data_IF_404596000057
#
_entry.id   IF_404596000057
#
_cell.length_a   1.000
_cell.length_b   1.000
_cell.length_c   1.000
_cell.angle_alpha   90.00
_cell.angle_beta   90.00
_cell.angle_gamma   90.00
#
_symmetry.space_group_name_H-M   'P 1'
#
loop_
_entity.id
_entity.type
_entity.pdbx_description
1 polymer ?
#
# COMPACT_ATOMS: atom_id res chain seq x y z
N UNK A 1 -7.81 -26.14 21.38
CA UNK A 1 -7.34 -25.00 20.94
C UNK A 1 -7.98 -24.29 20.04
N UNK A 2 -8.23 -25.22 18.36
CA UNK A 2 -9.08 -24.79 17.37
C UNK A 2 -10.73 -24.78 17.74
N UNK A 3 -11.23 -25.07 18.39
CA UNK A 3 -12.50 -24.95 18.81
C UNK A 3 -12.49 -23.57 19.59
N UNK A 4 -11.34 -23.05 20.32
CA UNK A 4 -11.42 -21.89 21.32
C UNK A 4 -10.82 -20.31 20.33
N UNK A 5 -10.22 -20.96 19.48
CA UNK A 5 -9.72 -19.63 18.49
C UNK A 5 -11.41 -19.41 17.81
N UNK A 6 -12.25 -20.67 17.24
CA UNK A 6 -13.52 -19.85 16.87
C UNK A 6 -14.05 -19.50 17.41
N UNK A 7 -14.65 -19.74 19.46
CA UNK A 7 -15.11 -19.04 19.54
C UNK A 7 -14.37 -17.64 20.02
N UNK A 8 -13.03 -17.36 19.96
CA UNK A 8 -12.34 -16.12 20.18
C UNK A 8 -13.24 -15.21 18.80
N UNK A 9 -12.73 -15.80 18.10
CA UNK A 9 -13.28 -15.26 16.50
C UNK A 9 -15.14 -14.65 16.08
N UNK A 10 -15.43 -15.72 16.87
CA UNK A 10 -17.26 -15.65 17.03
C UNK A 10 -17.59 -14.70 18.23
N UNK A 11 -16.69 -14.40 19.44
CA UNK A 11 -17.50 -13.62 20.41
C UNK A 11 -16.98 -12.06 19.81
N UNK A 12 -15.77 -11.87 19.03
CA UNK A 12 -15.49 -10.30 17.95
C UNK A 12 -15.64 -10.06 17.08
N UNK A 13 -16.86 -10.38 15.81
CA UNK A 13 -16.91 -10.74 14.93
C UNK A 13 -16.96 -9.01 14.35
N UNK A 14 -17.35 -8.25 15.13
CA UNK A 14 -17.65 -7.26 14.44
C UNK A 14 -16.09 -6.12 14.32
N UNK A 15 -15.43 -6.71 15.44
CA UNK A 15 -13.91 -6.30 15.56
C UNK A 15 -13.04 -6.95 14.14
N UNK A 16 -13.07 -7.83 13.57
CA UNK A 16 -12.78 -8.63 12.41
C UNK A 16 -13.06 -7.74 11.22
N UNK A 17 -14.78 -7.23 10.90
CA UNK A 17 -14.82 -6.62 9.63
C UNK A 17 -13.80 -5.93 9.25
N UNK A 18 -13.11 -4.66 9.88
CA UNK A 18 -12.15 -3.94 8.76
C UNK A 18 -10.65 -5.01 8.17
N UNK A 19 -10.56 -6.09 9.29
CA UNK A 19 -9.55 -6.72 8.27
C UNK A 19 -9.81 -7.48 6.98
N UNK A 20 -11.22 -8.13 7.28
CA UNK A 20 -11.50 -8.91 6.22
C UNK A 20 -12.62 -8.07 5.13
N UNK A 21 -12.64 -7.15 5.41
CA UNK A 21 -12.96 -6.38 4.21
C UNK A 21 -11.91 -5.91 3.09
N UNK A 22 -10.50 -5.27 4.20
CA UNK A 22 -9.41 -5.06 3.28
C UNK A 22 -8.74 -6.01 2.35
N UNK A 23 -9.04 -7.44 2.92
CA UNK A 23 -8.45 -8.65 2.54
C UNK A 23 -9.44 -8.67 1.00
N UNK A 24 -10.78 -8.34 1.57
CA UNK A 24 -11.90 -8.56 0.41
C UNK A 24 -11.35 -7.66 -0.99
N UNK A 25 -11.42 -6.56 -0.41
CA UNK A 25 -11.29 -5.57 -1.47
C UNK A 25 -10.00 -6.10 -2.28
N UNK A 26 -8.93 -6.11 -1.73
CA UNK A 26 -7.50 -6.14 -2.26
C UNK A 26 -7.49 -7.61 -2.78
N UNK A 27 -7.97 -8.73 -2.61
CA UNK A 27 -8.30 -10.21 -3.46
C UNK A 27 -9.02 -9.46 -4.56
N UNK A 28 -10.43 -8.86 -4.11
CA UNK A 28 -11.26 -8.55 -5.55
C UNK A 28 -10.36 -8.46 -6.74
N UNK A 29 -8.81 -7.24 -6.26
CA UNK A 29 -8.73 -6.28 -7.38
C UNK A 29 -7.36 -7.62 -8.01
N UNK A 30 -6.98 -8.52 -7.14
CA UNK A 30 -5.66 -8.98 -7.62
C UNK A 30 -6.64 -10.12 -8.37
N UNK A 31 -7.83 -10.44 -7.92
CA UNK A 31 -8.73 -11.46 -9.05
C UNK A 31 -9.34 -11.08 -10.30
N UNK A 32 -9.24 -9.71 -10.84
CA UNK A 32 -9.72 -9.10 -11.71
C UNK A 32 -8.55 -9.08 -12.67
N UNK A 33 -7.33 -8.54 -12.10
CA UNK A 33 -5.88 -8.25 -12.85
C UNK A 33 -5.40 -9.27 -12.95
N UNK A 34 -5.53 -10.76 -12.49
CA UNK A 34 -5.34 -12.08 -12.72
C UNK A 34 -6.17 -12.70 -14.00
N UNK A 35 -7.69 -12.44 -13.65
CA UNK A 35 -8.49 -12.49 -14.89
C UNK A 35 -7.84 -12.23 -16.64
N UNK A 36 -7.68 -10.85 -16.01
CA UNK A 36 -7.05 -9.87 -17.11
C UNK A 36 -5.55 -10.51 -18.01
N UNK A 37 -4.92 -10.93 -17.01
CA UNK A 37 -3.86 -11.56 -17.64
C UNK A 37 -3.94 -12.89 -18.34
N UNK A 38 -5.04 -13.97 -17.63
CA UNK A 38 -5.45 -15.07 -18.25
C UNK A 38 -6.01 -15.18 -19.51
N UNK A 39 -6.84 -14.33 -19.55
CA UNK A 39 -7.75 -13.73 -20.87
C UNK A 39 -7.08 -12.93 -21.99
N UNK A 40 -6.13 -12.22 -22.34
CA UNK A 40 -5.26 -11.98 -22.77
C UNK A 40 -4.47 -12.74 -23.20
N UNK A 41 -3.65 -13.49 -22.34
CA UNK A 41 -2.86 -14.56 -22.60
C UNK A 41 -4.35 -15.80 -23.34
N UNK A 42 -5.30 -15.41 -23.96
CA UNK A 42 -5.90 -16.71 -24.02
C UNK A 42 -5.98 -16.91 -25.91
N UNK A 43 -5.95 -18.40 -26.54
CA UNK A 43 -6.07 -18.30 -27.47
C UNK A 43 -7.41 -17.58 -28.57
N UNK A 44 -8.25 -17.51 -27.93
CA UNK A 44 -9.31 -16.53 -28.29
C UNK A 44 -9.36 -15.33 -28.53
N UNK A 45 -8.77 -14.75 -27.64
CA UNK A 45 -8.34 -13.41 -27.62
C UNK A 45 -6.59 -12.88 -28.60
N UNK A 46 -6.10 -13.98 -28.39
CA UNK A 46 -4.79 -13.82 -29.47
C UNK A 46 -6.03 -13.83 -31.11
N UNK A 47 -6.35 -14.75 -31.37
CA UNK A 47 -6.73 -14.60 -32.49
C UNK A 47 -8.12 -13.62 -32.65
N UNK A 48 -8.75 -12.95 -32.06
CA UNK A 48 -9.62 -11.81 -32.46
C UNK A 48 -8.18 -10.30 -32.72
N UNK A 49 -7.62 -10.15 -31.75
CA UNK A 49 -6.66 -9.05 -31.61
C UNK A 49 -6.01 -9.67 -33.13
N UNK A 50 -5.76 -10.42 -33.41
CA UNK A 50 -4.93 -10.56 -34.68
C UNK A 50 -5.64 -9.94 -35.59
N UNK A 51 -6.86 -10.55 -35.81
CA UNK A 51 -8.22 -10.50 -36.73
C UNK A 51 -8.74 -8.92 -37.14
N UNK A 52 -8.18 -8.40 -35.93
CA UNK A 52 -8.68 -6.70 -35.87
C UNK A 52 -7.19 -6.14 -36.29
N UNK A 53 -6.46 -6.57 -36.53
CA UNK A 53 -4.64 -6.01 -37.37
C UNK A 53 -3.71 -5.49 -35.88
N UNK A 54 -4.10 -5.98 -34.63
CA UNK A 54 -3.83 -5.39 -33.51
C UNK A 54 -2.81 -6.26 -32.81
N UNK A 55 -1.63 -6.06 -32.33
CA UNK A 55 -0.37 -6.68 -31.99
C UNK A 55 -1.25 -6.99 -30.62
N UNK A 56 -1.07 -8.69 -30.46
CA UNK A 56 -1.59 -9.49 -29.10
C UNK A 56 -0.45 -9.43 -27.88
N UNK A 57 1.13 -8.98 -28.39
CA UNK A 57 1.96 -8.51 -27.52
C UNK A 57 2.20 -7.19 -27.10
N UNK A 58 1.13 -6.64 -27.34
CA UNK A 58 0.76 -5.27 -26.41
C UNK A 58 -0.11 -5.23 -25.47
N UNK A 59 -1.39 -5.94 -25.58
CA UNK A 59 -2.44 -6.16 -24.87
C UNK A 59 -1.64 -7.41 -23.77
N UNK A 60 -0.72 -8.36 -23.96
CA UNK A 60 0.03 -9.31 -23.06
C UNK A 60 0.88 -8.39 -22.11
N UNK A 61 1.29 -7.42 -22.72
CA UNK A 61 2.26 -6.43 -22.10
C UNK A 61 1.59 -5.30 -20.80
N UNK A 62 0.50 -4.85 -21.28
CA UNK A 62 0.30 -3.84 -20.69
C UNK A 62 -0.65 -4.71 -19.17
N UNK A 63 -1.37 -5.86 -19.47
CA UNK A 63 -1.95 -7.02 -18.43
C UNK A 63 -0.88 -7.30 -17.76
N UNK A 64 0.54 -7.76 -18.07
CA UNK A 64 1.80 -8.11 -17.28
C UNK A 64 1.93 -6.54 -16.00
N UNK A 65 2.05 -5.59 -16.65
CA UNK A 65 2.21 -4.75 -16.18
C UNK A 65 1.44 -4.26 -14.78
N UNK A 66 -0.15 -3.92 -14.96
CA UNK A 66 -1.12 -3.97 -14.29
C UNK A 66 -0.92 -4.80 -13.34
N UNK A 67 -1.17 -6.14 -13.80
CA UNK A 67 -1.47 -7.28 -12.68
C UNK A 67 0.19 -7.34 -11.56
N UNK A 68 1.48 -6.84 -12.36
CA UNK A 68 2.97 -7.20 -11.34
C UNK A 68 2.22 -5.40 -9.95
N UNK A 69 1.83 -4.62 -10.87
CA UNK A 69 1.40 -3.45 -10.07
C UNK A 69 0.50 -3.39 -8.63
N UNK A 70 -0.19 -4.20 -9.56
CA UNK A 70 -1.26 -4.61 -7.99
C UNK A 70 -1.36 -5.75 -7.32
N UNK A 71 -0.59 -6.91 -7.65
CA UNK A 71 -0.26 -7.51 -6.85
C UNK A 71 1.28 -7.08 -5.70
N UNK A 72 2.02 -6.67 -6.40
CA UNK A 72 3.01 -5.72 -5.19
C UNK A 72 2.15 -5.04 -4.67
N UNK A 73 1.25 -4.04 -4.73
CA UNK A 73 0.29 -3.81 -3.81
C UNK A 73 -0.33 -4.15 -2.93
N UNK A 74 -0.71 -6.09 -3.50
CA UNK A 74 -1.76 -6.56 -2.51
C UNK A 74 -0.74 -6.97 -1.16
N UNK A 75 0.90 -7.26 -1.81
CA UNK A 75 1.81 -7.96 -1.22
C UNK A 75 2.07 -7.36 0.28
N UNK A 76 2.01 -5.71 0.12
CA UNK A 76 2.64 -4.72 0.56
C UNK A 76 0.71 -4.84 1.70
N UNK A 77 -0.16 -4.51 1.30
CA UNK A 77 -1.12 -4.34 2.21
C UNK A 77 -2.24 -5.83 2.76
N UNK A 78 -1.65 -6.41 2.24
CA UNK A 78 -1.64 -7.52 3.05
C UNK A 78 -0.88 -8.06 4.16
N UNK A 79 0.42 -8.12 3.85
CA UNK A 79 1.31 -8.04 4.66
C UNK A 79 1.44 -6.90 6.39
N UNK A 80 0.57 -6.01 5.49
CA UNK A 80 0.61 -4.94 6.45
C UNK A 80 -0.30 -5.38 7.57
N UNK A 81 -1.94 -6.30 6.69
CA UNK A 81 -2.80 -6.21 7.66
C UNK A 81 -2.41 -7.78 8.37
N UNK A 82 -1.91 -8.61 8.05
CA UNK A 82 -2.00 -9.62 8.74
C UNK A 82 -0.49 -9.19 9.54
N UNK A 83 0.28 -8.77 9.73
CA UNK A 83 1.09 -7.98 11.12
C UNK A 83 0.58 -6.99 12.16
N UNK A 84 -0.69 -6.28 11.49
CA UNK A 84 -1.89 -5.47 12.09
C UNK A 84 -2.54 -6.34 12.92
N UNK A 85 -2.75 -7.35 12.28
CA UNK A 85 -3.86 -8.24 13.06
C UNK A 85 -3.02 -9.43 14.25
N UNK A 86 -2.27 -9.03 14.08
CA UNK A 86 -1.46 -10.41 14.97
C UNK A 86 -0.87 -8.85 16.42
N UNK A 87 -0.66 -8.22 16.03
CA UNK A 87 0.18 -6.90 17.25
C UNK A 87 -1.58 -6.57 17.84
N UNK A 88 -2.96 -6.62 17.04
CA UNK A 88 -3.58 -6.31 18.37
C UNK A 88 -4.19 -7.26 18.91
N UNK A 89 -4.30 -8.64 18.78
CA UNK A 89 -4.53 -10.14 19.52
C UNK A 89 -3.39 -10.60 20.79
N UNK A 90 -1.95 -9.65 20.20
CA UNK A 90 -1.13 -10.10 21.12
C UNK A 90 -1.20 -10.25 22.35
N UNK A 91 -1.93 -8.82 23.23
CA UNK A 91 -2.75 -8.79 24.59
C UNK A 91 -3.20 -9.81 25.44
N UNK A 92 -4.21 -10.30 24.54
CA UNK A 92 -4.79 -11.58 24.74
C UNK A 92 -4.18 -12.87 25.03
N UNK A 93 -2.97 -13.05 23.96
CA UNK A 93 -2.42 -14.11 24.02
C UNK A 93 -1.18 -13.92 25.24
N UNK A 94 -0.85 -12.72 25.24
CA UNK A 94 0.18 -12.72 26.50
C UNK A 94 -0.78 -13.43 27.71
N UNK A 95 -2.11 -13.07 28.01
CA UNK A 95 -2.74 -13.50 29.32
C UNK A 95 -2.86 -14.95 29.66
N UNK A 96 -3.16 -15.47 28.02
CA UNK A 96 -2.71 -17.17 27.97
C UNK A 96 -1.94 -17.49 28.09
N UNK A 97 -0.61 -16.70 27.86
CA UNK A 97 0.57 -17.08 28.48
C UNK A 97 1.03 -16.88 29.86
N UNK A 98 0.30 -16.24 30.57
CA UNK A 98 0.31 -15.62 31.90
C UNK A 98 -0.74 -17.20 32.73
N UNK A 99 -1.72 -17.36 32.24
CA UNK A 99 -2.81 -18.54 32.22
C UNK A 99 -2.07 -19.61 32.11
N UNK A 100 -0.70 -20.16 31.57
CA UNK A 100 0.06 -21.50 31.26
C UNK A 100 0.41 -21.65 30.35
N UNK A 101 -0.23 -21.53 28.95
CA UNK A 101 -0.07 -21.48 27.32
C UNK A 101 1.09 -21.35 27.05
N UNK A 102 1.64 -22.65 26.17
CA UNK A 102 2.58 -22.58 25.74
C UNK A 102 3.04 -21.82 24.45
N UNK A 103 3.91 -21.09 24.61
CA UNK A 103 4.18 -20.11 22.99
C UNK A 103 4.33 -21.27 22.03
N UNK A 104 4.45 -22.24 21.31
CA UNK A 104 3.52 -23.54 20.53
C UNK A 104 2.20 -23.28 20.26
N UNK A 105 1.51 -23.39 21.43
CA UNK A 105 0.43 -23.49 21.07
C UNK A 105 -0.27 -21.80 21.22
N UNK A 106 0.30 -20.55 21.25
CA UNK A 106 -0.03 -19.29 21.06
C UNK A 106 0.48 -18.91 19.65
N UNK A 107 1.16 -19.37 19.45
CA UNK A 107 1.80 -19.48 17.64
C UNK A 107 0.66 -19.63 16.77
N UNK A 108 0.37 -21.09 16.91
CA UNK A 108 -0.48 -22.22 16.28
C UNK A 108 -2.07 -21.24 16.06
N UNK A 109 -2.46 -20.75 17.77
CA UNK A 109 -3.68 -19.92 17.93
C UNK A 109 -3.35 -18.57 16.74
N UNK A 110 -2.60 -17.98 16.88
CA UNK A 110 -2.41 -16.80 15.78
C UNK A 110 -2.50 -17.06 14.68
N UNK A 111 -1.12 -18.00 13.79
CA UNK A 111 -1.43 -18.59 12.58
C UNK A 111 -2.90 -19.14 12.15
N UNK A 112 -4.03 -19.57 13.32
CA UNK A 112 -5.02 -20.34 12.79
C UNK A 112 -6.19 -19.10 12.58
N UNK A 113 -5.47 -17.65 13.46
CA UNK A 113 -7.01 -16.78 13.99
C UNK A 113 -6.78 -15.67 12.62
N UNK A 114 -5.48 -15.90 12.19
CA UNK A 114 -5.38 -14.98 10.71
C UNK A 114 -5.76 -15.50 9.74
N UNK A 115 -5.45 -17.02 9.72
CA UNK A 115 -6.01 -17.40 8.40
C UNK A 115 -7.43 -17.77 8.17
N UNK A 116 -8.15 -18.42 9.72
CA UNK A 116 -9.63 -17.80 9.48
C UNK A 116 -9.75 -16.62 9.01
N UNK A 117 -9.60 -15.55 9.58
CA UNK A 117 -9.51 -13.98 9.08
C UNK A 117 -8.99 -13.53 7.66
N UNK A 118 -8.03 -14.21 6.89
CA UNK A 118 -7.29 -14.15 5.81
C UNK A 118 -8.43 -15.08 4.57
N UNK A 119 -8.98 -16.26 5.12
CA UNK A 119 -9.96 -16.95 4.34
C UNK A 119 -10.83 -16.41 4.09
N UNK A 120 -11.67 -16.24 5.22
CA UNK A 120 -12.85 -14.94 4.76
C UNK A 120 -12.48 -14.35 4.01
N UNK A 121 -11.95 -13.65 3.94
CA UNK A 121 -11.82 -12.06 3.51
C UNK A 121 -11.50 -12.14 1.80
N UNK A 122 -10.09 -13.32 1.36
CA UNK A 122 -9.95 -14.02 0.77
C UNK A 122 -10.97 -14.55 -0.55
N UNK A 123 -11.83 -15.37 0.11
CA UNK A 123 -13.04 -16.16 -0.26
C UNK A 123 -14.41 -14.90 -0.63
N UNK A 124 -14.10 -14.30 -0.01
CA UNK A 124 -15.49 -12.98 -0.30
C UNK A 124 -14.46 -12.33 -1.71
N UNK A 125 -13.40 -11.97 -1.31
CA UNK A 125 -12.68 -11.13 -2.33
C UNK A 125 -12.65 -11.91 -3.51
N UNK A 126 -12.34 -13.12 -3.70
CA UNK A 126 -11.76 -14.02 -5.14
C UNK A 126 -13.19 -13.99 -5.83
N UNK A 127 -14.36 -14.54 -4.77
CA UNK A 127 -15.65 -14.63 -5.62
C UNK A 127 -16.38 -13.42 -6.59
N UNK A 128 -16.33 -12.07 -5.17
CA UNK A 128 -16.48 -10.89 -5.86
C UNK A 128 -15.83 -10.83 -7.83
N UNK A 129 -14.46 -11.46 -7.54
CA UNK A 129 -13.48 -10.90 -8.48
C UNK A 129 -14.25 -11.37 -9.80
N UNK A 130 -15.07 -12.41 -9.52
CA UNK A 130 -15.95 -12.75 -10.79
C UNK A 130 -17.18 -11.87 -11.82
N UNK A 131 -18.01 -11.86 -10.97
CA UNK A 131 -19.08 -10.60 -11.56
C UNK A 131 -17.91 -8.87 -12.39
N UNK A 132 -16.85 -9.12 -11.12
CA UNK A 132 -16.33 -7.79 -11.36
C UNK A 132 -15.82 -8.03 -12.63
N UNK A 133 -14.91 -9.06 -12.90
CA UNK A 133 -14.13 -8.82 -14.24
C UNK A 133 -15.31 -9.34 -15.23
N UNK A 134 -16.40 -9.56 -15.60
CA UNK A 134 -17.12 -9.60 -16.56
C UNK A 134 -17.78 -7.86 -16.74
N UNK A 135 -17.53 -7.07 -15.73
CA UNK A 135 -17.73 -5.92 -16.36
C UNK A 135 -16.53 -5.09 -16.54
N UNK A 136 -15.27 -5.23 -16.17
CA UNK A 136 -14.24 -4.43 -16.13
C UNK A 136 -13.18 -4.98 -17.12
N UNK A 137 -13.06 -6.37 -17.43
CA UNK A 137 -12.06 -6.72 -18.13
C UNK A 137 -12.58 -6.40 -19.82
N UNK A 138 -13.58 -6.61 -20.16
CA UNK A 138 -14.03 -5.96 -21.61
C UNK A 138 -13.52 -4.68 -21.59
N UNK A 139 -14.53 -3.68 -20.97
CA UNK A 139 -14.26 -2.06 -20.68
C UNK A 139 -12.90 -2.10 -21.00
N UNK A 140 -11.64 -2.78 -20.20
CA UNK A 140 -10.24 -2.41 -20.01
C UNK A 140 -10.22 -2.66 -21.54
N UNK A 141 -10.10 -3.59 -22.02
CA UNK A 141 -9.55 -4.50 -23.50
C UNK A 141 -10.48 -2.98 -24.80
N UNK A 142 -11.26 -2.86 -24.10
CA UNK A 142 -11.93 -1.62 -25.47
C UNK A 142 -10.91 -0.16 -25.29
N UNK A 143 -10.72 0.36 -23.70
CA UNK A 143 -9.91 1.46 -24.20
C UNK A 143 -8.76 1.39 -24.05
N UNK A 144 -8.10 -0.17 -23.95
CA UNK A 144 -6.57 0.02 -24.10
C UNK A 144 -6.16 -0.73 -25.78
N UNK A 145 -7.23 -1.16 -26.61
CA UNK A 145 -7.35 -0.92 -28.09
C UNK A 145 -7.39 0.57 -28.70
N UNK A 146 -8.50 1.42 -28.24
CA UNK A 146 -8.36 2.93 -28.44
C UNK A 146 -6.42 3.31 -28.35
N UNK A 147 -5.92 2.83 -27.72
CA UNK A 147 -4.49 3.35 -27.01
C UNK A 147 -3.09 3.06 -27.72
N UNK A 148 -3.31 1.98 -29.25
CA UNK A 148 -2.52 1.57 -29.77
C UNK A 148 -2.34 2.19 -30.86
N UNK A 149 -1.40 2.15 -31.43
CA UNK A 149 -0.70 3.01 -32.39
C UNK A 149 -1.64 3.16 -33.94
N UNK A 150 -2.20 1.77 -34.28
CA UNK A 150 -2.95 0.60 -35.34
C UNK A 150 -4.39 0.46 -34.91
N UNK A 151 -5.12 1.07 -34.01
CA UNK A 151 -6.43 1.19 -33.69
C UNK A 151 -7.01 2.08 -34.28
N UNK A 152 -7.26 1.88 -35.33
CA UNK A 152 -8.45 2.51 -36.28
C UNK A 152 -9.71 1.94 -36.25
N UNK A 153 -10.50 1.19 -34.88
CA UNK A 153 -11.65 0.87 -35.11
C UNK A 153 -11.89 0.31 -33.69
N UNK A 154 -13.20 0.28 -33.45
CA UNK A 154 -13.91 -0.33 -32.39
C UNK A 154 -13.75 -1.79 -31.94
N UNK A 155 -12.31 -2.41 -31.47
CA UNK A 155 -12.58 -3.25 -30.58
C UNK A 155 -13.38 -3.75 -30.18
N UNK A 156 -14.26 -4.54 -30.77
CA UNK A 156 -15.06 -5.97 -30.06
C UNK A 156 -14.28 -6.91 -29.28
N UNK A 157 -13.97 -7.15 -28.25
CA UNK A 157 -13.52 -8.21 -27.30
C UNK A 157 -14.25 -8.92 -27.42
N UNK A 158 -14.22 -10.72 -27.76
CA UNK A 158 -14.56 -11.67 -27.80
C UNK A 158 -15.49 -11.96 -25.99
N UNK A 159 -16.42 -12.43 -26.10
CA UNK A 159 -16.77 -12.61 -24.81
C UNK A 159 -16.46 -13.18 -24.24
N UNK A 160 -16.11 -12.14 -22.65
CA UNK A 160 -14.98 -12.89 -21.72
C UNK A 160 -16.03 -13.80 -20.43
N UNK A 161 -14.89 -14.95 -20.20
CA UNK A 161 -14.62 -16.34 -19.55
C UNK A 161 -14.04 -15.99 -18.63
N UNK A 162 -14.36 -16.20 -16.83
CA UNK A 162 -13.72 -15.64 -16.09
C UNK A 162 -13.07 -17.52 -15.81
N UNK A 163 -11.90 -16.79 -15.40
CA UNK A 163 -11.27 -18.46 -15.63
C UNK A 163 -10.92 -19.00 -13.30
N UNK A 164 -10.76 -20.13 -13.44
CA UNK A 164 -10.79 -21.29 -12.21
C UNK A 164 -9.60 -20.84 -11.84
N UNK A 165 -8.54 -21.00 -12.57
CA UNK A 165 -7.04 -20.39 -11.88
C UNK A 165 -6.69 -19.28 -11.83
N UNK A 166 -7.60 -18.33 -11.68
CA UNK A 166 -7.27 -16.81 -11.63
C UNK A 166 -8.24 -16.62 -10.59
N UNK A 167 -9.70 -17.27 -10.17
CA UNK A 167 -9.76 -17.81 -9.01
C UNK A 167 -9.06 -18.30 -8.34
N UNK A 168 -8.62 -19.62 -7.93
CA UNK A 168 -7.88 -19.59 -7.00
C UNK A 168 -6.57 -19.17 -7.06
N UNK A 169 -6.16 -19.07 -7.91
CA UNK A 169 -4.90 -18.10 -7.68
C UNK A 169 -4.80 -16.73 -6.98
N UNK A 170 -5.98 -16.26 -7.01
CA UNK A 170 -6.64 -15.02 -6.31
C UNK A 170 -6.73 -14.68 -4.53
N UNK A 171 -7.64 -16.05 -4.44
CA UNK A 171 -7.53 -17.11 -3.04
C UNK A 171 -6.04 -17.30 -2.40
N UNK A 172 -5.42 -17.58 -3.43
CA UNK A 172 -4.48 -18.59 -2.67
C UNK A 172 -3.34 -17.53 -1.91
N UNK A 173 -3.37 -16.55 -3.17
CA UNK A 173 -2.16 -15.37 -2.91
C UNK A 173 -2.70 -14.38 -2.01
N UNK A 174 -3.90 -13.76 -1.84
CA UNK A 174 -4.28 -13.64 -0.79
C UNK A 174 -4.48 -13.78 0.53
N UNK A 175 -4.70 -15.36 0.93
CA UNK A 175 -4.25 -15.90 2.08
C UNK A 175 -2.92 -15.91 2.79
N UNK A 176 -2.02 -16.20 1.54
CA UNK A 176 -0.17 -16.57 1.04
C UNK A 176 0.34 -15.19 2.14
N UNK A 177 -0.37 -14.41 0.80
CA UNK A 177 0.62 -12.62 1.42
C UNK A 177 0.06 -12.07 3.05
N UNK A 178 -1.08 -12.65 3.26
CA UNK A 178 -1.59 -12.08 5.07
C UNK A 178 -1.23 -12.82 6.21
N UNK A 179 -0.58 -14.71 5.62
CA UNK A 179 0.04 -15.19 6.53
C UNK A 179 1.50 -15.28 6.75
N UNK A 180 2.15 -14.68 5.32
CA UNK A 180 3.27 -14.12 5.10
C UNK A 180 3.29 -12.95 5.91
N UNK A 181 2.73 -11.80 6.37
CA UNK A 181 2.94 -10.44 7.28
C UNK A 181 2.43 -11.14 8.35
N UNK A 182 1.80 -12.11 8.95
CA UNK A 182 1.44 -12.41 10.30
C UNK A 182 2.89 -13.08 10.85
N UNK A 183 3.61 -13.58 9.88
CA UNK A 183 5.02 -14.84 10.35
C UNK A 183 5.98 -14.30 11.88
N UNK A 184 6.43 -13.06 10.94
CA UNK A 184 7.67 -12.28 11.90
C UNK A 184 7.01 -11.95 13.41
N UNK A 185 5.49 -10.74 13.26
CA UNK A 185 5.10 -10.48 14.77
C UNK A 185 4.39 -12.09 15.33
N UNK A 186 4.02 -13.31 14.54
CA UNK A 186 3.40 -14.34 15.71
C UNK A 186 5.09 -15.01 16.08
N UNK A 187 6.11 -15.03 15.87
CA UNK A 187 7.09 -15.16 16.03
C UNK A 187 8.09 -14.57 17.37
N UNK A 188 7.42 -13.22 17.01
CA UNK A 188 8.21 -12.70 18.39
C UNK A 188 7.08 -12.41 19.29
N UNK A 189 5.82 -12.29 19.03
CA UNK A 189 4.80 -12.49 20.16
C UNK A 189 5.19 -13.71 21.06
N UNK A 190 5.21 -15.05 20.46
CA UNK A 190 5.51 -16.59 21.10
C UNK A 190 6.87 -16.24 21.83
N UNK A 191 7.62 -15.09 21.88
CA UNK A 191 9.05 -15.12 22.61
C UNK A 191 8.76 -14.53 23.33
N UNK A 192 7.95 -12.90 23.64
CA UNK A 192 8.36 -11.80 24.54
C UNK A 192 7.70 -12.18 25.80
N UNK A 193 8.21 -11.90 27.22
CA UNK A 193 8.06 -12.14 28.59
C UNK A 193 6.45 -11.61 28.80
N UNK A 194 5.41 -12.96 28.81
CA UNK A 194 4.16 -11.86 29.42
C UNK A 194 3.71 -10.38 29.52
N UNK A 195 4.72 -10.52 31.06
CA UNK A 195 4.61 -9.32 32.02
C UNK A 195 5.14 -8.29 31.21
N UNK A 196 5.77 -8.14 30.17
CA UNK A 196 6.56 -6.87 30.02
C UNK A 196 5.20 -6.47 28.70
N UNK A 197 4.72 -7.91 28.08
CA UNK A 197 3.22 -7.16 27.36
C UNK A 197 2.06 -6.26 27.84
N UNK A 198 2.28 -6.60 29.39
CA UNK A 198 1.04 -6.50 29.92
C UNK A 198 1.75 -4.77 30.68
N UNK A 199 2.62 -4.77 31.24
CA UNK A 199 3.47 -3.08 31.90
C UNK A 199 3.58 -2.16 30.72
N UNK A 200 2.71 -2.79 29.54
CA UNK A 200 3.57 -1.61 28.32
C UNK A 200 4.73 -1.27 27.84
N UNK A 201 5.78 -1.97 28.69
CA UNK A 201 7.38 -1.80 28.56
C UNK A 201 7.98 -2.13 27.63
N UNK A 202 7.01 -2.96 27.22
CA UNK A 202 7.06 -3.87 25.91
C UNK A 202 6.96 -3.49 24.98
N UNK A 203 6.79 -1.80 24.84
CA UNK A 203 6.95 -1.08 23.50
C UNK A 203 8.20 -1.48 22.79
N UNK A 204 8.11 -2.15 21.70
CA UNK A 204 9.44 -2.78 21.14
C UNK A 204 9.81 -1.21 20.64
N UNK A 205 10.63 -1.32 21.31
CA UNK A 205 11.65 0.04 21.04
C UNK A 205 12.40 -1.09 19.67
N UNK A 206 12.78 -0.97 18.77
CA UNK A 206 13.66 -1.07 17.46
C UNK A 206 14.84 -0.96 18.86
N UNK A 207 15.37 -2.12 19.07
CA UNK A 207 16.49 -2.51 19.92
C UNK A 207 17.88 -2.17 18.72
N UNK A 208 18.51 -0.89 18.69
CA UNK A 208 19.72 -0.31 18.40
C UNK A 208 20.82 -1.50 18.52
N UNK A 209 20.85 -2.47 17.78
CA UNK A 209 21.39 -3.56 17.51
C UNK A 209 21.71 -4.02 15.59
N UNK A 210 22.33 -5.45 15.58
CA UNK A 210 22.80 -5.39 14.65
C UNK A 210 21.39 -5.69 13.35
N UNK A 211 20.30 -6.43 14.01
CA UNK A 211 19.49 -6.33 12.85
C UNK A 211 18.71 -4.86 12.48
N UNK A 212 18.71 -3.54 13.48
CA UNK A 212 18.31 -2.59 12.35
C UNK A 212 19.38 -2.30 11.54
N UNK A 213 21.05 -2.63 11.55
CA UNK A 213 21.76 -2.34 10.51
C UNK A 213 21.88 -3.17 9.46
N UNK A 214 21.15 -4.43 9.54
CA UNK A 214 20.54 -5.41 8.89
C UNK A 214 19.67 -4.63 8.01
N UNK A 215 18.43 -4.50 8.24
CA UNK A 215 17.48 -3.48 7.97
C UNK A 215 17.99 -2.32 7.11
N UNK A 216 18.79 -1.65 7.48
CA UNK A 216 19.35 -0.82 6.63
C UNK A 216 20.17 -1.10 5.90
N UNK A 217 20.91 -2.05 5.69
CA UNK A 217 22.05 -2.58 4.59
C UNK A 217 20.82 -3.32 3.71
N UNK A 218 19.74 -3.83 4.00
CA UNK A 218 19.32 -4.35 2.81
C UNK A 218 18.31 -3.69 2.02
N UNK A 219 17.55 -2.67 2.94
CA UNK A 219 16.67 -1.25 2.19
C UNK A 219 17.81 -0.60 1.08
N UNK A 220 19.06 -0.51 1.65
CA UNK A 220 20.26 0.24 0.90
C UNK A 220 20.83 -0.44 -0.43
N UNK A 221 20.70 -1.68 -0.58
CA UNK A 221 20.91 -2.70 -1.02
C UNK A 221 19.86 -2.39 -2.03
N UNK A 222 18.57 -2.86 -1.86
CA UNK A 222 17.52 -3.09 -2.53
C UNK A 222 17.34 -1.45 -3.21
N UNK A 223 17.81 -0.31 -2.57
CA UNK A 223 17.66 0.86 -3.58
C UNK A 223 19.01 1.12 -4.31
N UNK A 224 20.05 0.72 -3.51
CA UNK A 224 21.02 0.36 -4.71
C UNK A 224 20.85 -0.23 -6.26
N UNK A 225 20.06 -1.50 -6.08
CA UNK A 225 20.00 -2.63 -7.12
C UNK A 225 18.58 -1.77 -8.06
N UNK A 226 17.73 -0.67 -7.59
CA UNK A 226 16.65 0.16 -8.19
C UNK A 226 17.76 0.99 -8.97
N UNK A 227 18.66 1.41 -8.49
CA UNK A 227 19.63 2.22 -9.35
C UNK A 227 20.58 1.80 -10.42
N UNK A 228 21.42 0.75 -10.06
CA UNK A 228 21.88 -0.28 -11.13
C UNK A 228 20.64 -0.33 -12.00
N UNK A 229 19.59 -1.07 -11.88
CA UNK A 229 18.92 -0.94 -13.27
C UNK A 229 18.20 -0.46 -13.67
N UNK A 230 17.98 1.10 -13.28
CA UNK A 230 17.75 2.23 -13.38
C UNK A 230 18.95 2.52 -14.78
N UNK A 231 20.07 2.55 -14.65
CA UNK A 231 21.26 2.82 -15.21
C UNK A 231 22.09 1.68 -15.73
N UNK A 232 21.78 0.42 -16.07
CA UNK A 232 22.22 -0.85 -16.42
C UNK A 232 22.37 -1.13 -18.09
N UNK A 233 21.90 0.44 -18.75
CA UNK A 233 22.32 0.29 -20.25
C UNK A 233 22.57 1.72 -20.34
N UNK A 234 23.04 2.59 -19.88
CA UNK A 234 23.84 4.02 -20.05
C UNK A 234 25.05 4.18 -20.72
N UNK A 235 25.13 3.20 -21.96
CA UNK A 235 26.14 3.01 -22.96
C UNK A 235 26.15 1.99 -24.04
N UNK A 236 25.29 1.12 -24.28
CA UNK A 236 24.74 0.51 -25.22
C UNK A 236 24.41 1.00 -26.55
N UNK A 237 25.02 0.75 -27.86
CA UNK A 237 25.04 1.64 -28.90
C UNK A 237 23.21 1.61 -29.32
N UNK A 238 22.76 2.37 -30.08
CA UNK A 238 22.16 2.55 -30.30
C UNK A 238 21.69 2.21 -32.10
N UNK A 239 20.74 0.88 -31.09
CA UNK A 239 20.89 -0.35 -32.55
C UNK A 239 19.01 -0.08 -33.19
N UNK A 240 18.25 0.28 -31.95
CA UNK A 240 16.70 0.28 -32.21
C UNK A 240 16.19 1.53 -32.76
N UNK A 241 14.89 1.25 -33.08
CA UNK A 241 14.08 2.07 -33.59
C UNK A 241 13.56 3.35 -32.79
N UNK A 242 13.38 4.51 -32.51
CA UNK A 242 12.93 5.22 -32.02
C UNK A 242 11.90 5.30 -30.78
N UNK A 243 11.04 4.42 -31.12
CA UNK A 243 9.83 4.06 -30.28
C UNK A 243 10.00 3.00 -29.86
N UNK A 244 11.07 1.63 -30.21
CA UNK A 244 11.88 0.59 -29.10
C UNK A 244 12.54 1.54 -27.99
N UNK A 245 13.20 2.05 -28.35
CA UNK A 245 14.34 3.05 -27.30
C UNK A 245 13.23 3.50 -26.32
N UNK A 246 12.22 4.57 -26.96
CA UNK A 246 11.67 5.37 -26.20
C UNK A 246 10.33 4.19 -25.22
N UNK A 247 10.39 2.93 -25.38
CA UNK A 247 9.38 1.96 -24.76
C UNK A 247 10.74 1.40 -23.81
N UNK A 248 11.46 1.28 -23.78
CA UNK A 248 12.21 0.63 -22.98
C UNK A 248 12.71 1.85 -22.27
N UNK A 249 12.55 2.83 -22.39
CA UNK A 249 13.00 3.98 -21.51
C UNK A 249 11.94 4.03 -20.60
N UNK A 250 10.58 4.18 -20.74
CA UNK A 250 9.51 4.11 -19.83
C UNK A 250 9.84 2.46 -18.65
N UNK A 251 10.17 1.18 -19.70
CA UNK A 251 9.98 0.41 -18.88
C UNK A 251 11.07 0.47 -17.85
N UNK A 252 12.10 0.71 -17.91
CA UNK A 252 13.41 0.57 -17.47
C UNK A 252 12.87 1.93 -16.32
N UNK A 253 12.53 3.19 -16.24
CA UNK A 253 12.24 4.01 -15.38
C UNK A 253 11.15 3.70 -14.66
N UNK A 254 10.22 2.95 -15.28
CA UNK A 254 9.16 2.10 -14.02
C UNK A 254 9.21 0.91 -13.41
N UNK A 255 10.40 0.20 -13.73
CA UNK A 255 10.76 -0.78 -12.97
C UNK A 255 11.43 -0.42 -11.97
N UNK A 256 12.54 1.10 -12.26
CA UNK A 256 13.39 1.88 -11.14
C UNK A 256 12.25 2.23 -9.85
N UNK A 257 11.47 2.76 -10.07
CA UNK A 257 10.67 3.28 -9.55
C UNK A 257 9.55 2.12 -8.74
N UNK A 258 9.37 1.36 -8.90
CA UNK A 258 8.80 0.14 -8.39
C UNK A 258 9.44 -0.82 -7.33
N UNK A 259 11.02 -0.56 -7.75
CA UNK A 259 12.11 -1.17 -6.79
C UNK A 259 12.45 -0.38 -6.04
N UNK A 260 12.64 0.93 -6.10
CA UNK A 260 12.36 1.65 -5.32
C UNK A 260 11.70 1.85 -4.60
N UNK A 261 10.38 1.59 -4.82
CA UNK A 261 9.17 1.66 -3.82
C UNK A 261 9.53 0.65 -3.06
N UNK A 262 9.93 -0.64 -2.75
CA UNK A 262 10.35 -1.70 -2.13
C UNK A 262 11.21 -1.05 -1.62
N UNK A 263 12.41 -0.57 -1.61
CA UNK A 263 13.61 -0.33 -0.74
C UNK A 263 12.75 0.76 0.29
N UNK A 264 12.06 1.79 -0.48
CA UNK A 264 11.62 2.96 0.70
C UNK A 264 10.44 1.90 1.96
N UNK A 265 9.99 0.98 1.45
CA UNK A 265 9.16 -0.19 2.47
C UNK A 265 9.85 -0.46 3.31
N UNK A 266 11.03 -1.78 2.86
CA UNK A 266 11.79 -1.80 4.11
C UNK A 266 12.05 -0.49 5.12
N UNK A 267 12.66 0.63 4.41
CA UNK A 267 13.24 1.32 4.99
C UNK A 267 12.55 2.68 5.74
N UNK A 268 10.91 2.09 5.61
CA UNK A 268 10.09 3.37 6.11
C UNK A 268 9.79 2.89 7.83
N UNK A 269 10.25 1.76 8.42
CA UNK A 269 9.89 2.09 9.62
C UNK A 269 11.60 2.54 10.07
N UNK A 270 12.14 2.54 9.60
CA UNK A 270 13.69 3.94 9.98
C UNK A 270 13.30 4.98 9.92
N UNK A 271 12.87 5.31 8.28
CA UNK A 271 12.59 6.83 8.16
C UNK A 271 11.48 7.36 8.75
N UNK A 272 10.62 6.96 9.37
CA UNK A 272 9.12 7.15 9.94
C UNK A 272 9.77 8.09 11.30
N UNK A 273 10.71 7.63 12.52
CA UNK A 273 10.92 8.51 13.52
C UNK A 273 11.70 9.84 12.76
N UNK A 274 12.50 10.21 12.01
CA UNK A 274 13.56 10.76 11.50
C UNK A 274 12.66 11.81 11.43
N UNK A 275 11.44 11.14 10.28
CA UNK A 275 10.89 12.11 9.77
C UNK A 275 9.83 13.08 10.36
N UNK A 276 9.53 12.23 11.69
CA UNK A 276 8.66 12.93 12.67
C UNK A 276 9.18 13.69 13.78
N UNK A 277 10.49 13.49 13.72
CA UNK A 277 11.93 14.33 14.44
C UNK A 277 11.86 15.75 13.45
N UNK A 278 11.90 15.56 12.73
CA UNK A 278 12.36 16.88 11.34
C UNK A 278 10.66 17.35 11.66
N UNK A 279 9.79 17.14 11.44
CA UNK A 279 8.26 17.40 11.76
C UNK A 279 8.45 18.53 13.38
N UNK A 280 9.14 17.81 14.15
CA UNK A 280 8.60 18.25 15.36
C UNK A 280 9.46 19.46 15.67
N UNK A 281 10.61 20.00 14.75
CA UNK A 281 11.28 20.86 14.57
C UNK A 281 10.81 21.68 13.76
N UNK A 282 10.49 21.20 12.62
CA UNK A 282 9.40 22.66 12.37
C UNK A 282 8.12 23.35 13.07
N UNK A 283 7.32 22.13 13.45
CA UNK A 283 6.18 22.85 14.72
C UNK A 283 7.08 23.78 15.50
N UNK A 284 8.44 23.59 16.32
CA UNK A 284 9.10 24.04 17.18
C UNK A 284 9.28 25.62 16.68
N UNK A 285 9.36 25.62 15.25
CA UNK A 285 9.61 26.41 15.12
C UNK A 285 8.72 27.56 14.52
N UNK A 286 7.40 27.14 14.21
CA UNK A 286 6.53 27.52 13.99
C UNK A 286 5.46 28.14 15.57
N UNK A 287 5.80 27.82 16.35
CA UNK A 287 5.60 28.25 17.61
C UNK A 287 4.26 27.83 18.39
N UNK A 288 4.08 26.36 17.53
CA UNK A 288 3.14 25.33 18.20
C UNK A 288 3.21 24.25 18.90
N UNK A 289 2.48 24.69 20.21
CA UNK A 289 2.64 23.72 21.21
C UNK A 289 1.62 22.61 20.87
N UNK A 290 0.71 22.51 20.25
CA UNK A 290 -0.13 21.55 20.15
C UNK A 290 0.57 20.70 18.59
N UNK A 291 1.24 20.85 18.18
CA UNK A 291 1.79 20.20 17.21
C UNK A 291 3.12 19.70 17.48
N UNK A 292 3.78 20.04 18.48
CA UNK A 292 5.12 19.55 19.06
C UNK A 292 4.56 18.17 19.80
N UNK A 293 3.44 18.65 21.04
CA UNK A 293 2.35 17.20 21.35
C UNK A 293 2.01 16.16 20.47
N UNK A 294 1.61 16.79 19.41
CA UNK A 294 1.09 15.94 18.01
C UNK A 294 1.93 15.14 17.68
N UNK A 295 3.29 15.99 17.54
CA UNK A 295 4.97 15.15 16.46
C UNK A 295 4.83 14.13 17.93
N UNK A 296 4.54 14.00 19.21
CA UNK A 296 5.28 13.12 20.10
C UNK A 296 4.20 11.68 20.16
N UNK A 297 3.03 12.10 20.08
CA UNK A 297 1.82 11.23 19.94
C UNK A 297 2.08 10.65 18.40
N UNK A 298 2.22 11.02 17.74
CA UNK A 298 2.47 10.42 16.39
C UNK A 298 3.43 9.34 16.22
N UNK A 299 4.92 9.87 17.00
CA UNK A 299 5.83 8.72 16.92
C UNK A 299 5.92 8.00 18.03
N UNK A 300 5.35 7.86 19.36
CA UNK A 300 5.07 7.22 19.92
C UNK A 300 3.87 5.83 19.41
N UNK A 301 3.43 6.53 18.44
CA UNK A 301 2.04 5.82 17.47
C UNK A 301 2.73 5.08 16.25
N UNK A 302 3.81 5.34 15.91
CA UNK A 302 4.68 4.97 14.63
C UNK A 302 5.45 3.87 15.28
N UNK A 303 6.09 4.15 16.01
CA UNK A 303 6.79 3.27 17.27
C UNK A 303 6.41 1.83 17.21
N UNK A 304 4.82 2.08 18.15
CA UNK A 304 4.24 1.08 18.33
C UNK A 304 3.28 0.63 16.85
N UNK A 305 2.99 1.23 16.06
CA UNK A 305 2.46 0.55 14.75
C UNK A 305 2.81 1.29 13.68
N UNK A 306 3.96 1.19 12.87
CA UNK A 306 4.79 1.49 11.71
C UNK A 306 3.97 1.69 10.56
N UNK A 307 2.97 0.39 10.19
CA UNK A 307 2.14 -0.73 9.21
C UNK A 307 1.24 0.16 9.01
N UNK A 308 0.83 1.76 9.66
CA UNK A 308 -0.15 2.70 9.18
C UNK A 308 0.42 3.73 8.14
N UNK A 309 1.47 4.12 8.03
CA UNK A 309 2.11 4.98 7.02
C UNK A 309 2.77 4.30 5.56
N UNK A 310 3.26 3.31 5.93
CA UNK A 310 4.05 1.96 4.72
C UNK A 310 3.11 1.83 3.47
N UNK A 311 1.75 1.41 3.75
CA UNK A 311 0.72 1.38 2.63
C UNK A 311 0.43 2.77 2.04
N UNK A 312 0.73 3.76 2.43
CA UNK A 312 0.24 5.16 1.97
C UNK A 312 1.19 5.45 1.31
N UNK A 313 2.31 5.58 1.50
CA UNK A 313 3.58 6.20 1.06
C UNK A 313 3.86 4.67 0.33
N UNK A 314 3.50 3.69 -0.01
CA UNK A 314 3.79 3.15 -1.32
C UNK A 314 2.82 3.47 -2.13
N UNK A 315 1.28 3.38 -2.34
CA UNK A 315 0.23 3.69 -3.42
C UNK A 315 0.83 4.89 -3.77
N UNK A 316 1.09 6.32 -2.91
CA UNK A 316 1.03 7.32 -3.34
C UNK A 316 2.75 7.14 -4.30
N UNK A 317 3.95 6.54 -3.64
CA UNK A 317 4.70 6.39 -4.62
C UNK A 317 4.64 5.62 -5.97
N UNK A 318 4.24 4.68 -6.08
CA UNK A 318 3.48 4.25 -7.34
C UNK A 318 2.16 4.83 -7.93
N UNK A 319 1.92 5.18 -7.43
CA UNK A 319 0.78 5.83 -7.95
C UNK A 319 1.71 7.27 -8.60
N UNK A 320 2.06 8.32 -7.95
CA UNK A 320 3.02 9.53 -8.39
C UNK A 320 4.03 9.10 -9.77
N UNK A 321 4.67 7.95 -8.96
CA UNK A 321 5.56 7.10 -10.28
C UNK A 321 5.21 6.68 -11.36
N UNK A 322 3.71 6.18 -12.02
CA UNK A 322 2.95 5.94 -12.81
C UNK A 322 2.60 6.80 -13.28
N UNK A 323 2.09 8.15 -13.03
CA UNK A 323 2.20 9.79 -13.68
C UNK A 323 2.99 10.17 -14.01
N UNK A 324 4.48 9.90 -13.37
CA UNK A 324 5.26 10.63 -13.75
C UNK A 324 6.18 9.94 -15.11
N UNK A 325 5.93 8.94 -15.13
CA UNK A 325 6.33 7.90 -16.38
C UNK A 325 5.25 8.17 -17.07
N UNK A 326 4.27 8.43 -17.20
CA UNK A 326 3.01 8.25 -18.37
C UNK A 326 3.59 9.53 -19.07
N UNK A 327 3.61 10.86 -18.30
CA UNK A 327 3.82 12.33 -18.86
C UNK A 327 5.17 12.41 -19.27
N UNK A 328 5.96 12.43 -18.44
CA UNK A 328 7.19 12.06 -19.41
C UNK A 328 7.60 11.35 -20.55
N UNK A 329 7.16 10.22 -20.90
CA UNK A 329 6.96 9.52 -21.74
C UNK A 329 6.12 10.05 -23.05
N UNK A 330 5.27 10.62 -22.76
CA UNK A 330 3.77 11.39 -23.56
C UNK A 330 5.03 13.03 -24.14
N UNK A 331 6.03 13.57 -23.80
CA UNK A 331 6.85 14.75 -24.11
C UNK A 331 7.91 13.75 -24.71
N UNK A 332 8.24 12.99 -24.54
CA UNK A 332 9.77 12.34 -25.34
C UNK A 332 8.73 11.91 -26.43
N UNK A 333 7.66 11.39 -26.95
CA UNK A 333 7.26 11.28 -27.89
C UNK A 333 6.63 12.37 -28.79
N UNK A 334 6.36 13.48 -28.00
CA UNK A 334 6.14 14.72 -28.66
C UNK A 334 6.81 15.82 -29.03
N UNK A 335 8.74 15.45 -28.12
CA UNK A 335 9.28 15.52 -28.73
C UNK A 335 9.93 15.14 -30.00
N UNK A 336 9.82 13.79 -30.38
CA UNK A 336 10.36 12.80 -31.34
C UNK A 336 9.31 12.79 -32.77
N UNK A 337 8.35 13.86 -32.61
CA UNK A 337 7.72 14.81 -33.56
C UNK A 337 6.11 13.52 -33.84
N UNK A 338 6.04 12.90 -32.67
CA UNK A 338 4.87 11.75 -32.55
C UNK A 338 3.73 12.62 -32.07
N UNK A 339 2.95 13.35 -31.90
CA UNK A 339 2.14 14.42 -31.37
C UNK A 339 0.69 13.82 -30.81
N UNK A 340 0.93 12.36 -30.85
CA UNK A 340 -0.49 11.60 -30.71
C UNK A 340 -0.85 11.72 -29.24
N UNK A 341 -2.06 12.55 -28.84
CA UNK A 341 -2.40 12.38 -27.50
C UNK A 341 -2.35 11.25 -27.28
N UNK A 342 -1.45 10.66 -25.73
CA UNK A 342 -1.60 9.85 -25.56
C UNK A 342 -2.78 9.54 -24.31
N UNK A 343 -3.69 8.33 -24.38
CA UNK A 343 -5.09 8.21 -23.40
C UNK A 343 -4.76 7.85 -22.47
N UNK A 344 -4.82 8.75 -21.11
CA UNK A 344 -4.47 8.68 -19.92
C UNK A 344 -5.45 7.68 -19.04
N UNK A 345 -6.33 7.61 -19.67
CA UNK A 345 -7.76 6.84 -19.05
C UNK A 345 -7.05 5.61 -17.74
N UNK A 346 -6.36 4.78 -18.81
CA UNK A 346 -5.83 3.46 -17.91
C UNK A 346 -5.23 3.48 -16.81
N UNK A 347 -4.18 4.70 -17.16
CA UNK A 347 -3.10 5.06 -16.07
C UNK A 347 -4.21 5.79 -14.66
N UNK A 348 -5.11 6.49 -15.02
CA UNK A 348 -5.68 7.26 -13.90
C UNK A 348 -6.48 6.25 -12.98
N UNK A 349 -7.36 5.53 -13.91
CA UNK A 349 -8.34 4.05 -12.84
C UNK A 349 -7.05 2.85 -12.43
N UNK A 350 -6.19 2.98 -12.93
CA UNK A 350 -4.92 2.45 -11.91
C UNK A 350 -4.75 2.84 -10.57
N UNK A 351 -4.30 4.17 -10.90
CA UNK A 351 -4.18 5.21 -9.67
C UNK A 351 -5.19 5.20 -8.86
N UNK A 352 -6.51 5.44 -9.09
CA UNK A 352 -7.53 5.61 -8.49
C UNK A 352 -8.00 4.26 -7.48
N UNK A 353 -7.92 2.84 -8.42
CA UNK A 353 -7.94 1.47 -7.21
C UNK A 353 -6.90 1.62 -6.79
N UNK A 354 -5.19 2.01 -7.09
CA UNK A 354 -3.86 1.98 -5.78
C UNK A 354 -4.54 3.13 -4.54
N UNK A 355 -5.24 3.95 -4.40
CA UNK A 355 -5.32 5.13 -3.90
C UNK A 355 -6.26 4.30 -3.31
N UNK A 356 -7.51 3.45 -3.12
CA UNK A 356 -8.71 3.27 -2.98
C UNK A 356 -8.27 2.09 -1.94
N UNK A 357 -7.67 1.39 -2.23
CA UNK A 357 -7.15 0.39 -1.67
C UNK A 357 -6.02 0.25 -0.31
N UNK A 358 -5.17 1.70 -0.71
CA UNK A 358 -4.07 1.81 0.42
C UNK A 358 -5.04 2.44 1.47
N UNK A 359 -5.66 3.13 1.01
CA UNK A 359 -6.57 4.46 2.28
C UNK A 359 -7.36 3.28 2.56
N UNK A 360 -8.15 2.48 2.27
CA UNK A 360 -8.64 1.17 2.83
C UNK A 360 -7.73 0.51 4.11
N UNK A 361 -6.70 -0.06 3.48
CA UNK A 361 -5.64 -0.92 4.15
C UNK A 361 -5.37 0.18 5.54
N UNK A 362 -5.41 1.32 5.11
CA UNK A 362 -4.68 2.38 6.43
C UNK A 362 -5.95 2.67 7.00
N UNK A 363 -6.93 2.38 6.81
CA UNK A 363 -8.17 2.71 7.67
C UNK A 363 -8.17 1.38 8.37
N UNK A 364 -8.28 0.03 7.93
CA UNK A 364 -8.45 -0.89 8.79
C UNK A 364 -7.13 -1.17 9.30
N UNK A 365 -5.75 -0.78 9.67
CA UNK A 365 -4.53 -0.83 10.14
C UNK A 365 -5.13 0.31 11.38
N UNK A 366 -5.50 1.60 11.27
CA UNK A 366 -6.23 2.58 12.38
C UNK A 366 -7.11 2.05 12.74
N UNK A 367 -8.25 1.30 12.60
CA UNK A 367 -9.58 0.87 13.31
C UNK A 367 -9.24 -0.65 14.07
N UNK A 368 -7.97 -1.23 13.51
CA UNK A 368 -7.45 -2.04 14.75
C UNK A 368 -6.70 -1.63 15.98
N UNK A 369 -6.42 -0.32 15.96
CA UNK A 369 -5.73 0.01 16.93
C UNK A 369 -6.99 0.88 17.96
N UNK A 370 -8.21 0.55 17.58
CA UNK A 370 -9.15 1.25 17.95
C UNK A 370 -8.71 1.98 19.97
N UNK A 371 -8.65 0.65 20.24
CA UNK A 371 -8.64 0.73 21.30
C UNK A 371 -7.48 1.66 22.60
N UNK A 372 -6.75 2.03 21.76
CA UNK A 372 -5.60 3.16 22.50
C UNK A 372 -6.30 4.31 22.28
N UNK A 373 -6.81 4.89 20.74
CA UNK A 373 -7.18 6.15 20.79
C UNK A 373 -8.17 6.46 21.89
N UNK A 374 -9.01 5.97 21.71
CA UNK A 374 -10.31 6.29 23.13
C UNK A 374 -9.74 6.43 24.40
N UNK A 375 -8.96 5.41 24.79
CA UNK A 375 -8.14 5.48 25.99
C UNK A 375 -7.32 7.28 26.29
N UNK A 376 -6.34 7.26 25.13
CA UNK A 376 -5.38 8.44 25.37
C UNK A 376 -6.60 9.74 24.97
N UNK A 377 -7.47 9.64 24.81
CA UNK A 377 -8.18 10.66 24.51
C UNK A 377 -8.86 10.89 26.15
N UNK A 378 -9.26 10.01 26.76
CA UNK A 378 -10.11 10.26 27.77
C UNK A 378 -8.69 10.45 28.79
N UNK A 379 -7.81 10.19 28.93
CA UNK A 379 -6.37 10.53 29.29
C UNK A 379 -5.85 12.24 29.31
N UNK A 380 -6.39 12.57 28.24
CA UNK A 380 -5.82 14.05 27.62
C UNK A 380 -6.61 14.23 28.57
N UNK A 381 -8.16 14.03 28.30
CA UNK A 381 -9.52 14.92 28.75
C UNK A 381 -9.06 15.10 30.65
N UNK A 382 -9.14 13.99 31.13
CA UNK A 382 -8.75 14.00 32.08
C UNK A 382 -7.86 15.24 32.85
N UNK A 383 -7.15 14.98 32.52
CA UNK A 383 -5.63 16.29 32.46
C UNK A 383 -5.97 17.65 32.14
N UNK A 384 -7.47 17.82 31.95
CA UNK A 384 -8.29 19.31 31.62
C UNK A 384 -8.14 19.83 30.10
N UNK A 385 -7.49 18.67 28.72
CA UNK A 385 -7.68 19.42 27.69
C UNK A 385 -9.30 19.10 26.79
N UNK A 386 -9.68 20.33 26.87
CA UNK A 386 -10.58 20.82 26.19
C UNK A 386 -10.39 19.71 25.13
N UNK A 387 -11.97 19.72 24.55
CA UNK A 387 -12.35 18.83 22.75
C UNK A 387 -12.26 19.33 21.94
N UNK A 388 -12.05 20.94 22.23
CA UNK A 388 -11.72 21.94 20.74
C UNK A 388 -9.43 21.20 20.46
N UNK A 389 -8.96 21.06 22.12
CA UNK A 389 -7.70 21.19 21.69
C UNK A 389 -6.86 19.55 21.23
N UNK A 390 -8.03 19.07 21.90
CA UNK A 390 -7.74 17.46 21.64
C UNK A 390 -8.53 17.36 19.56
N UNK A 391 -9.05 17.71 18.84
CA UNK A 391 -9.08 17.84 17.84
C UNK A 391 -8.37 18.19 17.26
N UNK A 392 -7.67 19.33 17.32
CA UNK A 392 -6.67 20.43 16.69
C UNK A 392 -5.39 19.20 17.00
N UNK A 393 -5.19 18.59 17.85
CA UNK A 393 -3.77 17.68 18.52
C UNK A 393 -4.28 15.95 17.34
N UNK A 394 -5.56 15.85 17.00
CA UNK A 394 -5.44 14.74 15.40
C UNK A 394 -5.29 15.39 14.82
N UNK A 395 -5.46 16.86 14.54
CA UNK A 395 -5.54 17.17 12.86
C UNK A 395 -4.17 17.43 12.92
N UNK A 396 -3.64 17.99 13.38
CA UNK A 396 -1.65 18.08 13.64
C UNK A 396 -1.28 16.86 13.50
N UNK A 397 -1.74 15.63 13.79
CA UNK A 397 -1.05 14.35 14.03
C UNK A 397 -1.28 13.72 12.37
N UNK A 398 -2.02 14.29 12.10
CA UNK A 398 -3.06 13.22 10.87
C UNK A 398 -2.27 14.12 9.75
N UNK A 399 -1.47 15.62 9.96
CA UNK A 399 -1.13 16.06 9.04
C UNK A 399 0.18 15.57 8.66
N UNK A 400 0.80 15.41 10.06
CA UNK A 400 2.61 14.95 10.08
C UNK A 400 2.96 13.44 9.45
N UNK A 401 1.39 12.41 9.69
CA UNK A 401 1.32 11.26 8.93
C UNK A 401 1.60 11.78 7.72
N UNK A 402 0.52 11.99 7.20
CA UNK A 402 0.10 12.28 5.63
C UNK A 402 1.69 13.06 5.10
N UNK A 403 2.20 13.87 5.72
CA UNK A 403 3.42 14.78 4.83
C UNK A 403 4.57 13.75 5.18
N UNK A 404 4.54 13.07 6.30
CA UNK A 404 5.70 11.64 6.19
C UNK A 404 5.47 10.35 5.46
N UNK A 405 4.16 10.14 4.46
CA UNK A 405 3.66 9.85 3.65
C UNK A 405 4.15 9.99 2.15
N UNK A 406 3.73 11.36 2.25
CA UNK A 406 4.21 12.09 0.77
C UNK A 406 5.48 12.52 0.76
N UNK A 407 6.23 12.77 1.62
CA UNK A 407 7.85 12.64 1.68
C UNK A 407 8.64 11.22 1.11
N UNK A 408 7.55 10.56 1.83
CA UNK A 408 8.32 9.13 1.66
C UNK A 408 7.97 8.68 0.38
N UNK A 409 7.05 8.75 -0.22
CA UNK A 409 6.60 8.58 -1.42
C UNK A 409 7.65 9.61 -2.80
N UNK A 410 8.17 10.67 -2.40
CA UNK A 410 8.99 11.08 -3.29
C UNK A 410 10.45 10.26 -3.56
N UNK A 411 10.80 9.30 -3.13
CA UNK A 411 11.82 8.67 -3.11
C UNK A 411 11.58 7.89 -4.26
N UNK A 412 10.69 6.88 -4.66
CA UNK A 412 10.46 6.41 -6.01
C UNK A 412 10.42 6.99 -7.15
N UNK A 413 9.44 8.17 -7.10
CA UNK A 413 9.73 9.34 -7.87
C UNK A 413 10.85 9.68 -8.30
N UNK A 414 11.84 10.22 -8.02
CA UNK A 414 12.62 10.68 -7.39
C UNK A 414 14.07 9.85 -8.38
N UNK A 415 13.67 8.50 -8.02
CA UNK A 415 14.52 7.34 -9.04
C UNK A 415 13.89 7.24 -10.52
N UNK A 416 12.37 7.55 -10.08
CA UNK A 416 12.28 7.13 -11.59
C UNK A 416 12.28 8.47 -12.66
N UNK A 417 12.46 9.74 -12.05
CA UNK A 417 12.22 11.02 -12.75
C UNK A 417 13.92 11.23 -13.45
N UNK A 418 15.16 10.61 -12.13
CA UNK A 418 16.10 10.52 -12.64
C UNK A 418 16.37 9.76 -13.90
N UNK A 419 16.07 8.59 -14.25
CA UNK A 419 16.09 8.05 -15.47
C UNK A 419 15.66 8.23 -16.14
N UNK A 420 14.69 9.41 -16.44
CA UNK A 420 13.80 9.57 -18.00
C UNK A 420 14.82 10.61 -17.86
N UNK A 421 15.38 11.68 -17.14
CA UNK A 421 16.00 12.47 -17.26
C UNK A 421 17.42 12.20 -18.02
N UNK A 422 18.06 11.26 -17.62
CA UNK A 422 19.32 10.78 -17.88
C UNK A 422 19.43 10.04 -19.44
N UNK A 423 17.96 9.19 -19.80
CA UNK A 423 17.63 8.61 -20.50
C UNK A 423 17.23 9.74 -22.06
N UNK A 424 16.51 10.30 -21.79
CA UNK A 424 16.05 11.65 -22.95
C UNK A 424 16.82 12.24 -22.88
N UNK A 425 17.58 12.49 -22.42
CA UNK A 425 19.33 13.33 -22.29
C UNK A 425 19.88 12.85 -24.04
N UNK A 426 19.86 11.61 -23.85
CA UNK A 426 20.93 10.70 -24.80
C UNK A 426 19.78 10.94 -25.81
N UNK A 427 18.29 10.25 -26.01
CA UNK A 427 17.45 9.68 -26.79
C UNK A 427 17.25 11.34 -27.72
N UNK A 428 16.87 12.52 -27.05
CA UNK A 428 16.62 13.57 -27.50
C UNK A 428 17.24 14.82 -27.35
N UNK A 429 18.12 14.99 -26.48
CA UNK A 429 19.63 15.72 -26.39
C UNK A 429 18.80 16.42 -25.65
N UNK A 430 17.46 16.41 -24.62
CA UNK A 430 17.15 17.76 -23.43
C UNK A 430 16.32 16.09 -22.55
N UNK A 431 17.14 16.61 -21.19
CA UNK A 431 16.31 15.82 -20.17
C UNK A 431 15.25 16.41 -19.88
N UNK A 432 14.33 15.60 -20.17
CA UNK A 432 12.54 15.49 -19.97
C UNK A 432 12.74 14.85 -18.49
N UNK A 433 11.70 15.60 -17.50
CA UNK A 433 11.49 14.72 -16.42
C UNK A 433 10.10 15.28 -16.16
N UNK A 434 8.81 14.95 -16.16
CA UNK A 434 7.45 15.42 -15.77
C UNK A 434 6.65 15.10 -14.67
N UNK A 435 7.60 15.54 -14.02
CA UNK A 435 6.64 15.18 -12.53
C UNK A 435 5.20 15.92 -12.25
N UNK A 436 4.00 15.57 -11.54
CA UNK A 436 2.29 15.94 -11.81
C UNK A 436 2.59 16.57 -10.23
N UNK A 437 3.16 17.64 -9.91
CA UNK A 437 3.15 18.38 -8.95
C UNK A 437 2.15 18.72 -8.15
N UNK A 438 0.77 19.41 -8.82
CA UNK A 438 -0.40 18.79 -8.77
C UNK A 438 -1.08 17.85 -8.25
N UNK A 439 -0.86 16.93 -9.04
CA UNK A 439 -1.41 15.62 -8.33
C UNK A 439 -1.17 14.94 -6.74
N UNK A 440 0.39 15.76 -7.01
CA UNK A 440 0.94 15.50 -5.87
C UNK A 440 -0.01 16.34 -4.51
N UNK A 441 0.11 17.32 -4.78
CA UNK A 441 -0.40 17.75 -3.22
C UNK A 441 -2.03 17.59 -3.37
N UNK A 442 -2.33 17.36 -4.49
CA UNK A 442 -4.14 16.57 -4.46
C UNK A 442 -4.16 15.92 -3.35
N UNK A 443 -3.67 14.60 -3.90
CA UNK A 443 -3.42 13.34 -3.25
C UNK A 443 -3.05 13.40 -1.52
N UNK A 444 -2.05 14.33 -1.34
CA UNK A 444 -1.60 14.63 -0.26
C UNK A 444 -2.51 14.92 0.77
N UNK A 445 -3.09 16.01 0.15
CA UNK A 445 -4.19 16.95 0.76
C UNK A 445 -5.85 15.53 1.13
N UNK A 446 -5.72 14.89 0.08
CA UNK A 446 -6.77 13.73 0.22
C UNK A 446 -6.38 12.92 1.16
N UNK A 447 -5.11 12.19 1.00
CA UNK A 447 -4.61 11.25 2.18
C UNK A 447 -4.90 11.76 3.77
N UNK A 448 -4.45 13.26 3.86
CA UNK A 448 -4.91 13.94 5.05
C UNK A 448 -6.21 14.20 5.49
N UNK A 449 -6.95 14.58 4.53
CA UNK A 449 -8.24 14.36 4.82
C UNK A 449 -9.33 13.40 5.29
N UNK A 450 -8.69 12.29 4.16
CA UNK A 450 -9.08 11.22 4.79
C UNK A 450 -8.68 10.56 6.12
N UNK A 451 -7.72 10.52 6.81
CA UNK A 451 -7.03 10.33 7.87
C UNK A 451 -7.51 11.02 9.34
N UNK A 452 -7.95 12.50 8.86
CA UNK A 452 -8.30 12.97 10.01
C UNK A 452 -9.85 12.48 9.91
N UNK A 453 -10.43 12.68 9.11
CA UNK A 453 -12.17 12.11 9.03
C UNK A 453 -11.91 10.77 9.25
N UNK A 454 -11.21 9.68 9.31
CA UNK A 454 -11.29 8.24 9.84
C UNK A 454 -10.97 8.47 11.64
N UNK A 455 -9.87 9.34 11.87
CA UNK A 455 -9.67 9.58 13.17
C UNK A 455 -10.86 10.02 13.80
N UNK A 456 -11.52 11.24 13.29
CA UNK A 456 -12.38 12.08 13.94
C UNK A 456 -13.75 11.41 14.33
N UNK A 457 -14.32 10.59 12.97
CA UNK A 457 -15.46 9.71 13.04
C UNK A 457 -15.49 8.37 14.29
N UNK A 458 -13.68 8.14 14.42
CA UNK A 458 -13.70 7.29 16.09
C UNK A 458 -13.66 7.72 16.81
N UNK A 459 -13.14 8.97 17.33
CA UNK A 459 -13.16 9.84 18.65
C UNK A 459 -14.46 10.94 19.09
N UNK A 460 -15.23 10.81 17.84
CA UNK A 460 -16.69 11.85 18.34
C UNK A 460 -17.60 11.30 18.92
N UNK A 461 -18.06 10.05 18.93
CA UNK A 461 -18.87 9.68 20.15
C UNK A 461 -18.38 9.53 21.82
N UNK A 462 -16.86 9.20 21.71
CA UNK A 462 -16.38 9.27 22.63
C UNK A 462 -15.98 10.96 23.15
N UNK A 463 -16.45 11.97 22.10
CA UNK A 463 -15.95 13.39 23.08
C UNK A 463 -17.01 14.00 23.61
N UNK A 464 -18.71 13.59 23.19
CA UNK A 464 -19.95 13.42 23.73
C UNK A 464 -19.48 12.84 24.92
N UNK A 465 -19.51 11.67 25.15
CA UNK A 465 -19.29 10.99 26.89
C UNK A 465 -18.39 11.50 27.68
N UNK A 466 -19.04 11.47 28.95
CA UNK A 466 -18.26 11.78 30.01
C UNK A 466 -16.96 11.11 30.32
N UNK A 467 -15.62 12.00 30.47
CA UNK A 467 -14.68 10.91 30.66
C UNK A 467 -14.66 9.72 31.77
N UNK A 468 -15.60 9.98 32.58
CA UNK A 468 -15.58 8.06 33.62
C UNK A 468 -16.02 7.09 33.08
N UNK A 469 -17.57 7.76 31.87
CA UNK A 469 -17.85 6.60 31.59
C UNK A 469 -17.23 5.89 30.23
N UNK A 470 -16.40 7.43 29.24
CA UNK A 470 -15.22 6.56 28.60
C UNK A 470 -14.20 5.63 29.09
N UNK A 471 -13.32 6.16 30.28
CA UNK A 471 -12.57 5.48 30.86
C UNK A 471 -13.08 4.05 31.27
N UNK A 472 -14.24 4.05 32.03
CA UNK A 472 -15.04 2.36 32.18
C UNK A 472 -15.70 1.63 30.73
N UNK A 473 -15.61 2.20 29.87
CA UNK A 473 -15.76 1.32 28.68
C UNK A 473 -14.46 0.95 27.66
N UNK A 474 -13.52 1.74 28.21
CA UNK A 474 -11.91 0.82 27.60
C UNK A 474 -11.07 -0.26 28.78
#
# INVERSE_FOLDING_TARGET
MARYVLRVFRDNVTGWVPTILVVAVVTTLVGICMNQFVWTSSPSFTLAARQAGLDPAEFGMVSVTIYVVVSLLAFFSLTVVGSATVNRIHSTFAQWRLMGASPSQVLASMWMLVGVASLFGSLIGSLAAVPASLLAVPEFNAMAAESFADGFGSFAPPAFTPSMAAWLGSLLLGVATCMLGASIPSLRAAKIRPIEVIRGTGAIGIRHGWRSWAHWALGLIVMAAALALAFSGMGTPRALAFGQEAGQTFNSALWAGIIASFGMYILVSMLIPILLGIGRVVCRLCGSATGVLAARSAEAKAASNTNTIAPLALAMGLSVTLLTCARSYGRILALGGHPKSLNYADSLLLITMLCIVSLATSMAVIALSNRSMVADQALLRSIGLSPRRVIRMYLWQSLQLAAGAVILSLIPVAVSASVFAARSAALVGIPVAEIPWPGVIGMGTACWLALFLIQFTQIRPALHRSVADTIRTC
#
